data_IF_617625942309
#
_entry.id   IF_617625942309
#
_cell.length_a   1.000
_cell.length_b   1.000
_cell.length_c   1.000
_cell.angle_alpha   90.00
_cell.angle_beta   90.00
_cell.angle_gamma   90.00
#
_symmetry.space_group_name_H-M   'P 1'
#
loop_
_entity.id
_entity.type
_entity.pdbx_description
1 polymer ?
#
# COMPACT_ATOMS: atom_id res chain seq x y z
N UNK A 1 -63.09 2.01 -36.31
CA UNK A 1 -62.04 0.88 -35.75
C UNK A 1 -61.34 2.07 -35.16
N UNK A 2 -60.20 1.07 -34.07
CA UNK A 2 -59.52 1.62 -33.69
C UNK A 2 -58.08 2.57 -33.75
N UNK A 3 -57.85 3.52 -33.21
CA UNK A 3 -56.96 4.22 -33.07
C UNK A 3 -55.72 3.38 -31.83
N UNK A 4 -54.84 3.20 -32.22
CA UNK A 4 -53.59 2.11 -31.42
C UNK A 4 -52.78 3.47 -30.62
N UNK A 5 -53.02 3.49 -29.06
CA UNK A 5 -52.32 4.48 -28.65
C UNK A 5 -50.85 4.39 -28.73
N UNK A 6 -49.61 5.20 -28.71
CA UNK A 6 -48.55 5.38 -28.16
C UNK A 6 -48.32 5.54 -26.74
N UNK A 7 -47.55 4.07 -26.25
CA UNK A 7 -46.84 4.31 -25.19
C UNK A 7 -45.62 4.78 -25.13
N UNK A 8 -45.06 5.78 -24.46
CA UNK A 8 -44.29 6.18 -23.98
C UNK A 8 -42.93 4.75 -23.65
N UNK A 9 -42.10 4.89 -24.42
CA UNK A 9 -40.68 4.70 -23.37
C UNK A 9 -39.73 5.57 -22.85
N UNK A 10 -39.75 5.95 -21.89
CA UNK A 10 -38.74 6.74 -20.87
C UNK A 10 -38.30 5.77 -20.39
N UNK A 11 -36.80 4.83 -20.63
CA UNK A 11 -35.86 4.22 -19.80
C UNK A 11 -35.06 5.48 -19.75
N UNK A 12 -35.75 5.61 -17.92
CA UNK A 12 -34.29 6.37 -17.26
C UNK A 12 -32.73 5.91 -17.37
N UNK A 13 -32.04 6.21 -18.39
CA UNK A 13 -30.73 5.78 -18.52
C UNK A 13 -29.71 5.96 -17.22
N UNK A 14 -29.65 5.51 -16.04
CA UNK A 14 -29.32 5.47 -15.27
C UNK A 14 -27.51 5.30 -15.81
N UNK A 15 -26.93 6.60 -15.53
CA UNK A 15 -25.42 6.31 -15.70
C UNK A 15 -24.67 5.57 -14.80
N UNK A 16 -23.66 4.37 -15.31
CA UNK A 16 -22.87 3.73 -14.12
C UNK A 16 -22.74 3.76 -13.21
N UNK A 17 -22.26 3.99 -11.66
CA UNK A 17 -21.89 4.34 -10.28
C UNK A 17 -20.93 4.44 -11.00
N UNK A 18 -20.04 5.34 -10.89
CA UNK A 18 -18.76 5.05 -11.51
C UNK A 18 -17.72 3.68 -10.57
N UNK A 19 -16.67 2.74 -11.20
CA UNK A 19 -16.18 2.16 -10.81
C UNK A 19 -15.22 2.64 -9.30
N UNK A 20 -15.59 2.04 -8.54
CA UNK A 20 -15.20 2.00 -7.31
C UNK A 20 -13.16 1.74 -7.41
N UNK A 21 -12.34 2.83 -7.39
CA UNK A 21 -11.00 2.46 -7.65
C UNK A 21 -10.30 2.35 -6.45
N UNK A 22 -9.26 1.78 -6.51
CA UNK A 22 -7.87 1.26 -5.29
C UNK A 22 -7.26 2.44 -5.53
N UNK A 23 -6.57 3.41 -4.23
CA UNK A 23 -5.89 4.62 -4.19
C UNK A 23 -5.03 4.42 -3.31
N UNK A 24 -3.64 4.48 -3.15
CA UNK A 24 -2.39 4.66 -2.98
C UNK A 24 -1.87 6.28 -2.65
N UNK A 25 -1.93 6.46 -1.27
CA UNK A 25 -1.61 7.78 -0.90
C UNK A 25 -0.43 8.20 -0.13
N UNK A 26 0.52 8.11 -0.64
CA UNK A 26 2.37 7.92 -0.69
C UNK A 26 2.50 9.30 0.63
N UNK A 27 2.91 9.11 1.62
CA UNK A 27 3.35 10.34 2.63
C UNK A 27 4.84 10.42 2.52
N UNK A 28 5.35 9.93 1.80
CA UNK A 28 7.24 10.27 1.73
C UNK A 28 7.71 11.03 0.85
N UNK A 29 8.84 11.95 1.61
CA UNK A 29 9.17 12.73 0.56
C UNK A 29 9.50 12.81 -0.65
N UNK A 30 9.92 13.40 -1.66
CA UNK A 30 9.79 13.34 -3.21
C UNK A 30 11.10 12.57 -3.25
N UNK A 31 12.14 12.55 -3.13
CA UNK A 31 13.35 11.33 -2.88
C UNK A 31 13.05 10.08 -3.13
N UNK A 32 12.07 9.53 -1.77
CA UNK A 32 11.68 8.17 -2.07
C UNK A 32 10.26 7.91 -2.61
N UNK A 33 10.03 8.57 -3.04
CA UNK A 33 8.44 8.58 -4.07
C UNK A 33 8.98 7.46 -5.40
N UNK A 34 10.15 6.95 -5.92
CA UNK A 34 10.42 6.13 -6.85
C UNK A 34 9.97 4.84 -6.47
N UNK A 35 10.52 4.54 -5.28
CA UNK A 35 10.31 3.63 -4.47
C UNK A 35 8.85 2.71 -3.41
N UNK A 36 8.44 4.11 -3.22
CA UNK A 36 6.95 3.65 -3.08
C UNK A 36 6.31 3.77 -3.79
N UNK A 37 6.15 4.54 -4.80
CA UNK A 37 5.68 4.44 -6.32
C UNK A 37 5.83 2.58 -6.65
N UNK A 38 6.58 1.70 -6.19
CA UNK A 38 7.10 0.95 -7.00
C UNK A 38 6.49 -0.31 -6.07
N UNK A 39 6.52 0.10 -4.99
CA UNK A 39 5.74 -0.81 -3.81
C UNK A 39 4.42 -0.28 -4.07
N UNK A 40 3.91 0.30 -4.31
CA UNK A 40 2.12 1.11 -4.69
C UNK A 40 1.73 0.02 -5.97
N UNK A 41 2.56 0.03 -7.17
CA UNK A 41 2.28 -0.89 -8.18
C UNK A 41 2.35 -2.15 -7.63
N UNK A 42 3.21 -2.84 -6.97
CA UNK A 42 3.02 -4.28 -6.44
C UNK A 42 1.64 -4.72 -5.48
N UNK A 43 1.13 -3.71 -4.48
CA UNK A 43 0.36 -3.94 -3.54
C UNK A 43 -0.75 -3.45 -4.28
N UNK A 44 -1.15 -2.70 -4.91
CA UNK A 44 -2.49 -2.06 -6.02
C UNK A 44 -2.29 -1.76 -7.38
N UNK A 45 -1.63 -2.94 -7.83
CA UNK A 45 -1.52 -2.59 -9.55
C UNK A 45 -2.39 -1.51 -10.49
N UNK A 46 -3.49 -1.31 -10.34
CA UNK A 46 -4.58 -0.05 -11.22
C UNK A 46 -4.64 0.86 -10.71
N UNK A 47 -4.29 0.85 -8.90
CA UNK A 47 -4.68 2.24 -8.20
C UNK A 47 -4.06 3.44 -8.45
N UNK A 48 -5.40 4.31 -8.29
CA UNK A 48 -4.43 5.97 -8.65
C UNK A 48 -3.61 6.16 -6.97
N UNK A 49 -2.07 6.34 -7.68
CA UNK A 49 -1.35 7.49 -6.68
C UNK A 49 -1.26 8.93 -6.39
N UNK A 50 -1.48 9.39 -5.19
CA UNK A 50 -1.55 10.28 -4.88
C UNK A 50 -0.54 10.73 -3.49
N UNK A 51 -0.13 11.79 -3.34
CA UNK A 51 0.77 12.27 -2.56
C UNK A 51 0.60 13.40 -1.57
N UNK A 52 1.00 13.21 -0.74
CA UNK A 52 0.59 14.04 0.47
C UNK A 52 2.11 14.39 1.64
N UNK A 53 2.37 15.32 1.65
CA UNK A 53 3.46 15.83 2.90
C UNK A 53 3.53 16.99 3.83
N UNK A 54 1.63 16.66 3.97
CA UNK A 54 1.38 17.07 5.37
C UNK A 54 -0.52 16.90 5.27
N UNK A 55 -0.99 16.60 6.62
CA UNK A 55 -2.76 16.14 6.39
C UNK A 55 -3.46 17.34 5.56
N UNK A 56 -2.58 18.79 5.45
CA UNK A 56 -3.98 19.41 4.87
C UNK A 56 -3.77 19.02 3.14
N UNK A 57 -2.34 18.91 2.21
CA UNK A 57 -2.47 18.40 1.71
C UNK A 57 -3.00 17.01 1.19
N UNK A 58 -3.13 16.21 2.04
CA UNK A 58 -3.81 14.99 1.91
C UNK A 58 -5.20 15.24 1.77
N UNK A 59 -5.77 15.95 2.59
CA UNK A 59 -7.43 16.26 2.39
C UNK A 59 -7.50 16.57 1.13
N UNK A 60 -6.92 17.54 1.09
CA UNK A 60 -6.59 18.14 -0.30
C UNK A 60 -6.97 17.19 -1.63
N UNK A 61 -5.83 16.53 -2.12
CA UNK A 61 -6.13 15.34 -2.61
C UNK A 61 -6.91 14.11 -2.55
N UNK A 62 -7.48 13.67 -1.40
CA UNK A 62 -8.91 13.40 -1.12
C UNK A 62 -10.43 13.64 -1.58
N UNK A 63 -10.23 15.33 -1.30
CA UNK A 63 -11.36 16.00 -2.11
C UNK A 63 -11.64 15.87 -3.63
N UNK A 64 -10.41 15.22 -4.56
CA UNK A 64 -10.04 15.77 -5.86
C UNK A 64 -10.77 14.08 -6.32
N UNK A 65 -10.84 13.05 -5.55
CA UNK A 65 -11.70 12.03 -6.03
C UNK A 65 -12.88 12.13 -6.60
N UNK A 66 -13.29 11.99 -7.84
CA UNK A 66 -14.45 11.93 -7.57
C UNK A 66 -15.27 10.75 -7.84
N UNK A 67 -14.86 9.23 -7.52
CA UNK A 67 -15.44 8.57 -7.23
C UNK A 67 -15.12 7.63 -5.89
N UNK A 68 -16.18 7.02 -5.49
CA UNK A 68 -15.67 6.05 -4.16
C UNK A 68 -14.45 5.36 -4.14
N UNK A 69 -14.05 5.61 -3.02
CA UNK A 69 -12.62 4.71 -2.64
C UNK A 69 -12.93 2.94 -2.65
N UNK A 70 -12.19 2.37 -3.20
CA UNK A 70 -12.31 0.62 -3.21
C UNK A 70 -11.62 0.26 -1.72
N UNK A 71 -10.18 0.65 -1.96
CA UNK A 71 -9.13 0.39 -0.72
C UNK A 71 -8.63 1.94 -0.78
N UNK A 72 -8.27 2.44 0.45
CA UNK A 72 -7.24 3.56 0.41
C UNK A 72 -6.04 3.02 1.20
N UNK A 73 -4.92 3.28 0.26
CA UNK A 73 -3.65 2.27 1.27
C UNK A 73 -2.92 3.45 1.48
N UNK A 74 -1.87 3.65 2.82
CA UNK A 74 -1.52 4.83 3.49
C UNK A 74 -0.20 4.01 3.50
N UNK A 75 0.86 4.79 2.63
CA UNK A 75 2.05 4.33 2.61
C UNK A 75 2.74 5.16 2.60
N UNK A 76 3.46 5.41 4.26
CA UNK A 76 4.54 6.27 4.94
C UNK A 76 4.84 5.28 6.33
N UNK A 77 5.37 5.99 7.05
CA UNK A 77 5.70 5.96 8.79
C UNK A 77 3.91 6.45 9.66
N UNK A 78 4.52 5.53 10.57
CA UNK A 78 3.71 5.49 11.82
C UNK A 78 3.96 5.09 13.37
N UNK A 79 4.01 5.89 14.50
CA UNK A 79 4.06 4.77 15.65
C UNK A 79 3.14 3.84 16.33
N UNK A 80 3.84 3.62 17.38
CA UNK A 80 2.82 2.66 18.17
C UNK A 80 1.37 3.54 18.63
N UNK A 81 1.69 4.34 18.94
CA UNK A 81 0.56 5.70 19.27
C UNK A 81 -0.48 5.54 18.23
N UNK A 82 -0.54 5.55 16.97
CA UNK A 82 -1.16 5.10 15.73
C UNK A 82 -0.97 6.39 15.60
N UNK A 83 0.14 7.62 15.79
CA UNK A 83 -0.04 8.80 14.87
C UNK A 83 0.88 8.45 13.48
N UNK A 84 0.01 9.33 12.78
CA UNK A 84 0.52 8.61 11.05
C UNK A 84 1.52 9.80 10.40
N UNK A 85 2.78 9.73 10.19
CA UNK A 85 3.89 10.58 9.83
C UNK A 85 4.04 11.32 8.50
N UNK A 86 3.48 12.56 8.33
CA UNK A 86 4.09 12.88 7.12
C UNK A 86 5.35 13.55 6.87
N UNK A 87 5.94 13.39 5.87
CA UNK A 87 7.22 13.32 5.85
C UNK A 87 7.66 14.52 4.42
N UNK A 88 8.63 15.59 4.58
CA UNK A 88 9.35 16.67 3.61
C UNK A 88 11.08 15.90 3.77
N UNK A 89 11.75 16.30 2.80
CA UNK A 89 13.28 16.59 3.02
C UNK A 89 13.33 17.16 4.32
N UNK A 90 12.74 17.87 5.36
CA UNK A 90 13.43 18.22 6.15
C UNK A 90 12.50 18.52 7.54
N UNK A 91 11.68 17.87 7.13
CA UNK A 91 10.48 17.70 8.55
C UNK A 91 9.79 16.53 8.87
N UNK A 92 9.11 15.85 10.10
CA UNK A 92 8.26 14.54 10.12
C UNK A 92 7.05 15.03 11.21
N UNK A 93 6.01 15.62 10.84
CA UNK A 93 5.39 15.61 11.50
C UNK A 93 4.37 14.81 11.55
N UNK A 94 4.49 14.13 13.05
CA UNK A 94 3.70 13.20 13.79
C UNK A 94 1.89 13.87 13.89
N UNK A 95 1.11 12.90 12.78
CA UNK A 95 -0.45 13.45 13.18
C UNK A 95 -1.06 12.40 13.80
N UNK A 96 -1.84 12.93 15.34
CA UNK A 96 -2.70 12.12 15.92
C UNK A 96 -3.91 11.52 14.95
N UNK A 97 -4.50 10.44 14.69
CA UNK A 97 -5.35 9.41 13.65
C UNK A 97 -6.57 10.35 14.35
N UNK A 98 -6.81 10.76 15.66
CA UNK A 98 -8.34 11.61 15.89
C UNK A 98 -7.93 12.75 15.39
N UNK A 99 -6.93 13.70 15.05
CA UNK A 99 -6.88 15.10 14.50
C UNK A 99 -7.08 14.77 13.03
N UNK A 100 -6.77 13.48 12.29
CA UNK A 100 -6.97 12.88 10.49
C UNK A 100 -8.17 12.69 10.50
N UNK A 101 -8.59 12.16 11.54
CA UNK A 101 -10.79 11.58 11.57
C UNK A 101 -11.29 13.35 11.74
N UNK A 102 -11.10 13.68 12.14
CA UNK A 102 -11.90 14.95 11.92
C UNK A 102 -11.48 15.90 10.46
N UNK A 103 -10.00 15.48 9.89
CA UNK A 103 -10.44 16.87 8.50
C UNK A 103 -10.83 15.64 7.61
N UNK A 104 -10.83 14.35 7.55
CA UNK A 104 -11.34 13.53 6.33
C UNK A 104 -12.64 13.24 6.80
N UNK A 105 -13.65 13.27 7.90
CA UNK A 105 -14.72 13.24 7.83
C UNK A 105 -15.51 13.75 6.55
N UNK A 106 -16.23 12.81 6.07
CA UNK A 106 -17.14 12.99 5.14
C UNK A 106 -15.98 13.54 3.76
N UNK A 107 -14.91 13.41 3.48
CA UNK A 107 -14.20 14.05 2.04
C UNK A 107 -14.55 13.15 1.23
N UNK A 108 -14.64 11.82 1.24
CA UNK A 108 -14.43 10.49 0.15
C UNK A 108 -15.02 9.19 1.15
N UNK A 109 -15.90 8.73 0.43
CA UNK A 109 -16.31 7.40 0.85
C UNK A 109 -14.98 6.48 0.58
N UNK A 110 -15.07 5.75 1.08
CA UNK A 110 -13.51 4.22 1.55
C UNK A 110 -14.72 3.33 1.46
N UNK A 111 -13.85 2.30 1.13
CA UNK A 111 -14.48 0.85 1.45
C UNK A 111 -13.29 0.09 3.08
N UNK A 112 -12.40 -0.05 2.74
CA UNK A 112 -11.43 -0.58 3.01
C UNK A 112 -9.95 0.68 3.36
N UNK A 113 -9.51 0.56 4.60
CA UNK A 113 -8.10 1.03 4.64
C UNK A 113 -7.33 0.07 4.61
N UNK A 114 -6.10 0.22 4.85
CA UNK A 114 -4.96 0.05 4.49
C UNK A 114 -3.75 0.38 5.33
N UNK A 115 -3.09 0.63 6.04
CA UNK A 115 -1.80 0.96 6.39
C UNK A 115 -0.39 0.21 6.27
N UNK A 116 -0.01 0.80 5.58
CA UNK A 116 1.27 -0.02 5.24
C UNK A 116 2.70 0.75 5.91
N UNK A 117 2.27 1.35 7.18
CA UNK A 117 3.02 1.74 7.98
C UNK A 117 3.56 1.12 9.65
N UNK A 118 4.61 1.27 9.85
CA UNK A 118 5.17 0.59 11.03
C UNK A 118 4.40 0.95 12.26
N UNK A 119 3.95 -0.66 13.38
CA UNK A 119 3.39 -0.63 14.25
C UNK A 119 1.95 0.19 14.43
N UNK A 120 1.40 0.72 13.68
CA UNK A 120 0.50 1.85 13.60
C UNK A 120 -0.86 0.38 14.30
N UNK A 121 -1.25 -0.86 14.12
CA UNK A 121 -2.28 -1.84 14.48
C UNK A 121 -2.14 -1.90 15.99
N UNK A 122 -0.53 -1.37 16.59
CA UNK A 122 -0.58 -1.67 18.45
C UNK A 122 -1.61 -0.63 18.88
N UNK A 123 -2.18 0.27 18.37
CA UNK A 123 -3.19 1.29 18.80
C UNK A 123 -4.32 0.79 17.27
N UNK A 124 -5.65 -0.39 17.83
CA UNK A 124 -6.76 -0.57 16.85
C UNK A 124 -7.22 0.11 17.16
N UNK A 125 -7.71 1.15 18.14
CA UNK A 125 -8.88 2.26 18.56
C UNK A 125 -8.26 3.23 17.84
N UNK A 126 -7.23 3.84 17.43
CA UNK A 126 -6.63 4.81 16.71
C UNK A 126 -6.82 4.87 15.03
N UNK A 127 -6.96 3.56 14.36
CA UNK A 127 -6.56 3.27 13.17
C UNK A 127 -8.59 3.18 12.96
N UNK A 128 -9.25 2.73 13.95
CA UNK A 128 -10.50 2.15 14.08
C UNK A 128 -11.43 3.60 14.09
N UNK A 129 -10.50 5.05 14.60
CA UNK A 129 -11.62 6.09 14.33
C UNK A 129 -11.23 6.71 13.41
N UNK A 130 -10.24 6.55 12.53
CA UNK A 130 -9.98 7.35 10.93
C UNK A 130 -10.82 6.59 10.32
N UNK A 131 -10.77 5.07 10.31
CA UNK A 131 -11.83 4.12 9.84
C UNK A 131 -13.32 5.06 9.53
N UNK A 132 -13.62 4.69 10.68
CA UNK A 132 -14.88 4.99 11.40
C UNK A 132 -15.55 6.66 10.34
N UNK A 133 -14.78 7.30 10.50
CA UNK A 133 -14.91 8.98 9.91
C UNK A 133 -14.65 8.72 8.53
N UNK A 134 -14.15 8.07 7.45
CA UNK A 134 -13.89 7.84 5.97
C UNK A 134 -15.05 6.96 6.03
N UNK A 135 -15.83 6.25 6.61
CA UNK A 135 -17.23 5.64 6.76
C UNK A 135 -16.56 3.86 5.87
N UNK A 136 -15.28 3.76 6.55
CA UNK A 136 -15.39 2.66 5.85
C UNK A 136 -15.58 1.13 6.52
N UNK A 137 -15.50 0.04 5.99
CA UNK A 137 -16.21 -1.01 6.59
C UNK A 137 -15.07 -1.62 7.53
N UNK A 138 -13.66 -1.76 7.05
CA UNK A 138 -12.73 -2.61 7.59
C UNK A 138 -11.45 -1.32 7.49
N UNK A 139 -10.31 -1.85 8.87
CA UNK A 139 -9.21 -0.90 8.25
C UNK A 139 -8.12 -2.19 8.67
N UNK A 140 -6.70 -1.67 8.08
CA UNK A 140 -6.02 -3.06 8.44
C UNK A 140 -4.57 -2.48 8.95
N UNK A 141 -3.83 -3.02 9.70
CA UNK A 141 -2.17 -2.09 9.63
C UNK A 141 -1.15 -3.66 10.33
N UNK A 142 0.02 -3.63 10.34
CA UNK A 142 0.75 -4.29 10.91
C UNK A 142 1.32 -3.49 12.24
N UNK A 143 1.27 -4.53 12.84
CA UNK A 143 1.95 -4.26 14.58
C UNK A 143 3.55 -4.11 14.96
N UNK A 144 3.77 -4.12 14.15
CA UNK A 144 5.62 -4.73 14.13
C UNK A 144 6.24 -2.96 13.15
N UNK A 145 6.76 -3.03 12.96
CA UNK A 145 7.74 -2.54 12.07
C UNK A 145 7.82 -2.94 10.62
N UNK A 146 7.65 -2.40 9.06
CA UNK A 146 7.75 -2.77 7.99
C UNK A 146 9.10 -2.12 7.59
N UNK A 147 9.85 -3.41 6.85
CA UNK A 147 11.08 -2.72 6.54
C UNK A 147 11.26 -3.86 4.99
N UNK A 148 11.99 -2.58 4.18
CA UNK A 148 11.24 -2.85 2.58
C UNK A 148 13.40 -2.38 1.99
N UNK A 149 13.04 -3.91 1.27
CA UNK A 149 14.07 -3.63 0.33
C UNK A 149 13.76 -3.88 -1.02
N UNK A 150 14.54 -2.72 -1.37
CA UNK A 150 14.74 -2.99 -3.01
C UNK A 150 15.95 -3.00 -3.79
N UNK A 151 15.73 -3.77 -4.83
CA UNK A 151 16.55 -4.18 -5.85
C UNK A 151 16.14 -3.37 -7.28
N UNK A 152 17.08 -2.65 -7.41
CA UNK A 152 17.22 -2.10 -9.22
C UNK A 152 16.91 -2.61 -10.12
N UNK A 153 16.79 -2.17 -11.77
CA UNK A 153 16.52 -2.86 -12.43
C UNK A 153 17.45 -3.57 -13.26
N UNK A 154 17.46 -4.52 -13.59
CA UNK A 154 18.43 -5.59 -14.61
C UNK A 154 18.66 -4.38 -15.95
N UNK A 155 19.71 -4.39 -15.98
CA UNK A 155 20.82 -3.33 -17.02
C UNK A 155 21.73 -4.44 -18.02
N UNK A 156 21.35 -3.98 -19.19
CA UNK A 156 22.09 -4.86 -20.38
C UNK A 156 23.02 -3.60 -20.81
N UNK A 157 24.08 -3.29 -20.91
CA UNK A 157 24.76 -2.25 -20.86
C UNK A 157 24.27 -1.58 -20.05
N UNK A 158 23.91 -0.26 -20.66
CA UNK A 158 23.45 0.91 -19.95
C UNK A 158 22.11 1.22 -20.32
N UNK A 159 21.65 0.83 -20.79
CA UNK A 159 19.88 0.12 -20.53
C UNK A 159 19.19 -0.91 -19.74
N UNK A 160 18.44 0.13 -19.00
CA UNK A 160 17.60 -1.07 -17.41
C UNK A 160 16.42 -1.43 -18.33
N UNK A 161 15.77 -2.60 -18.25
CA UNK A 161 14.93 -3.46 -18.63
C UNK A 161 13.70 -3.14 -17.58
N UNK A 162 12.57 -2.16 -17.57
CA UNK A 162 11.71 -1.77 -17.06
C UNK A 162 10.14 -1.95 -17.50
N UNK A 163 10.12 -2.18 -18.72
CA UNK A 163 9.14 -2.56 -19.16
C UNK A 163 9.27 -3.41 -20.20
N UNK A 164 7.64 -4.75 -21.05
CA UNK A 164 7.75 -4.94 -21.97
C UNK A 164 8.14 -4.26 -23.45
N UNK A 165 8.17 -3.05 -23.94
CA UNK A 165 7.94 -2.82 -24.98
C UNK A 165 9.07 -2.54 -25.15
N UNK A 166 10.00 -2.06 -24.15
CA UNK A 166 11.15 -1.77 -24.60
C UNK A 166 12.39 -2.76 -24.73
N UNK A 167 12.22 -4.10 -24.49
CA UNK A 167 12.95 -5.05 -23.84
C UNK A 167 12.44 -6.30 -24.58
N UNK A 168 12.02 -6.74 -25.49
CA UNK A 168 11.79 -8.08 -26.61
C UNK A 168 12.26 -9.48 -26.01
N UNK A 169 11.20 -10.09 -25.00
CA UNK A 169 11.43 -11.37 -24.51
C UNK A 169 11.42 -12.36 -25.37
N UNK A 170 11.30 -11.96 -26.27
CA UNK A 170 10.67 -13.28 -27.53
C UNK A 170 11.67 -13.69 -28.35
N UNK A 171 13.17 -12.83 -27.99
CA UNK A 171 14.48 -12.95 -28.55
C UNK A 171 15.19 -14.18 -27.48
N UNK A 172 15.69 -15.23 -27.68
CA UNK A 172 15.82 -16.48 -27.12
C UNK A 172 17.30 -15.85 -26.29
N UNK A 173 17.82 -14.59 -26.59
CA UNK A 173 19.11 -13.89 -26.43
C UNK A 173 18.76 -13.05 -25.01
N UNK A 174 17.44 -12.53 -25.56
CA UNK A 174 17.30 -11.43 -24.43
C UNK A 174 16.38 -12.22 -23.62
N UNK A 175 15.84 -13.30 -23.53
CA UNK A 175 15.18 -14.00 -22.44
C UNK A 175 16.29 -14.83 -21.90
N UNK A 176 17.78 -15.01 -21.97
CA UNK A 176 18.92 -15.88 -21.52
C UNK A 176 18.85 -14.67 -20.44
N UNK A 177 19.55 -13.09 -20.59
CA UNK A 177 19.89 -12.20 -20.08
C UNK A 177 18.63 -11.77 -18.86
N UNK A 178 17.77 -11.63 -19.18
CA UNK A 178 16.70 -11.24 -18.57
C UNK A 178 16.51 -12.50 -17.37
N UNK A 179 16.25 -13.70 -17.71
CA UNK A 179 16.11 -14.28 -16.95
C UNK A 179 17.70 -14.72 -15.56
N UNK A 180 18.96 -14.79 -16.51
CA UNK A 180 20.49 -14.36 -15.26
C UNK A 180 20.11 -12.84 -14.76
N UNK A 181 19.88 -12.06 -15.03
CA UNK A 181 19.24 -10.54 -15.11
C UNK A 181 18.81 -10.84 -13.38
N UNK A 182 17.26 -11.75 -13.28
CA UNK A 182 16.31 -11.62 -12.50
C UNK A 182 17.05 -12.39 -11.26
N UNK A 183 17.13 -13.45 -11.76
CA UNK A 183 18.33 -14.78 -10.73
C UNK A 183 19.48 -13.70 -10.13
N UNK A 184 20.06 -12.70 -10.68
CA UNK A 184 20.92 -12.16 -10.03
C UNK A 184 20.53 -11.02 -8.60
N UNK A 185 19.46 -10.55 -9.39
CA UNK A 185 18.44 -9.51 -8.65
C UNK A 185 18.03 -10.23 -6.91
N UNK A 186 17.41 -11.68 -7.38
CA UNK A 186 16.87 -12.48 -6.40
C UNK A 186 18.14 -12.68 -5.51
N UNK A 187 19.13 -13.07 -5.89
CA UNK A 187 20.28 -13.46 -5.00
C UNK A 187 20.73 -12.16 -4.38
N UNK A 188 20.33 -11.16 -4.97
CA UNK A 188 21.35 -9.84 -4.18
C UNK A 188 20.48 -9.54 -3.44
N UNK A 189 19.24 -9.85 -3.04
CA UNK A 189 18.46 -10.07 -1.37
C UNK A 189 19.53 -11.08 -0.25
N UNK A 190 20.03 -11.79 -0.89
CA UNK A 190 20.33 -12.77 -0.08
C UNK A 190 19.34 -14.29 0.67
N UNK A 191 19.92 -15.78 0.81
CA UNK A 191 18.66 -16.42 0.76
C UNK A 191 17.96 -16.02 1.71
N UNK A 192 17.80 -15.29 2.82
CA UNK A 192 16.62 -15.27 4.15
C UNK A 192 15.84 -14.30 4.03
N UNK A 193 16.36 -13.17 3.10
CA UNK A 193 15.50 -12.02 2.77
C UNK A 193 14.51 -12.41 1.00
N UNK A 194 14.65 -13.19 0.38
CA UNK A 194 14.85 -13.85 -1.15
C UNK A 194 13.17 -14.32 -1.04
N UNK A 195 12.69 -15.30 0.59
CA UNK A 195 11.87 -15.46 0.69
C UNK A 195 10.14 -14.71 0.62
N UNK A 196 11.13 -13.23 1.31
CA UNK A 196 10.05 -12.11 1.35
C UNK A 196 9.90 -10.98 0.06
N UNK A 197 10.19 -11.49 -0.42
CA UNK A 197 10.35 -11.05 -2.05
C UNK A 197 8.34 -11.11 -2.60
N UNK A 198 8.00 -9.74 -2.58
CA UNK A 198 6.62 -9.41 -2.99
C UNK A 198 5.71 -9.79 -4.45
N UNK A 199 6.73 -9.38 -5.35
CA UNK A 199 6.75 -9.75 -6.65
C UNK A 199 7.72 -10.69 -7.30
N UNK A 200 7.43 -11.61 -6.80
CA UNK A 200 8.65 -12.84 -7.26
C UNK A 200 8.29 -13.42 -8.27
N UNK A 201 8.09 -12.58 -9.61
CA UNK A 201 7.54 -13.02 -11.04
C UNK A 201 7.81 -12.15 -12.11
N UNK A 202 8.06 -12.55 -13.43
CA UNK A 202 8.45 -11.60 -14.06
C UNK A 202 7.11 -10.24 -14.62
N UNK A 203 5.57 -10.75 -14.14
CA UNK A 203 4.83 -9.80 -14.43
C UNK A 203 5.13 -8.37 -13.10
N UNK A 204 5.16 -9.19 -12.12
CA UNK A 204 5.61 -8.55 -10.86
C UNK A 204 6.91 -7.55 -10.81
N UNK A 205 7.45 -7.81 -11.68
CA UNK A 205 9.10 -7.11 -12.32
C UNK A 205 8.45 -5.83 -12.69
N UNK A 206 7.85 -6.05 -13.82
CA UNK A 206 7.69 -5.47 -14.78
C UNK A 206 6.18 -3.97 -14.14
N UNK A 207 5.43 -4.89 -13.82
CA UNK A 207 4.36 -3.65 -12.97
C UNK A 207 4.88 -3.00 -11.71
N UNK A 208 5.96 -3.24 -10.78
CA UNK A 208 7.01 -2.61 -10.62
C UNK A 208 8.03 -1.65 -10.90
N UNK A 209 7.80 -1.09 -12.30
CA UNK A 209 8.79 -0.75 -13.35
C UNK A 209 10.18 -1.07 -13.66
N UNK A 210 10.33 -2.94 -13.59
CA UNK A 210 11.62 -3.35 -13.06
C UNK A 210 12.19 -3.53 -11.71
N UNK A 211 11.26 -3.40 -11.16
CA UNK A 211 12.46 -3.97 -9.79
C UNK A 211 11.37 -4.82 -8.87
N UNK A 212 12.28 -5.56 -8.07
CA UNK A 212 12.14 -6.45 -7.14
C UNK A 212 11.85 -5.67 -5.57
N UNK A 213 11.04 -6.45 -4.91
CA UNK A 213 10.83 -5.49 -3.31
C UNK A 213 10.69 -6.79 -2.65
N UNK A 214 11.38 -6.42 -1.67
CA UNK A 214 11.25 -7.61 -0.10
C UNK A 214 10.41 -6.74 1.22
N UNK A 215 9.49 -7.55 1.45
CA UNK A 215 9.12 -6.67 2.41
C UNK A 215 8.98 -7.71 3.57
N UNK A 216 9.08 -7.38 5.07
CA UNK A 216 9.12 -8.33 6.17
C UNK A 216 9.05 -6.90 7.49
N UNK A 217 8.82 -8.07 8.48
CA UNK A 217 8.52 -7.49 9.76
C UNK A 217 9.43 -7.79 10.70
N UNK A 218 9.27 -6.22 11.11
CA UNK A 218 10.75 -6.76 12.53
C UNK A 218 9.81 -6.18 13.80
N UNK A 219 9.87 -7.30 15.30
CA UNK A 219 9.48 -6.76 16.20
C UNK A 219 10.33 -5.57 17.04
N UNK A 220 9.73 -5.03 17.94
CA UNK A 220 9.73 -3.97 18.75
C UNK A 220 11.80 -4.12 19.06
N UNK A 221 11.50 -5.22 19.79
CA UNK A 221 12.91 -5.43 19.80
C UNK A 221 14.15 -5.35 19.50
N UNK A 222 13.84 -5.38 17.91
CA UNK A 222 15.01 -4.47 16.51
C UNK A 222 14.36 -3.54 16.21
N UNK A 223 13.44 -2.35 16.60
CA UNK A 223 12.97 -1.59 15.64
C UNK A 223 14.23 -0.49 15.58
N UNK A 224 14.49 -0.16 13.78
CA UNK A 224 15.15 1.08 13.66
C UNK A 224 15.97 -0.04 12.61
N UNK A 225 16.52 -1.46 13.08
CA UNK A 225 17.58 -2.12 12.81
C UNK A 225 16.77 -2.95 11.45
N UNK A 226 17.34 -2.13 10.05
CA UNK A 226 16.56 -2.55 8.51
C UNK A 226 17.63 -4.12 7.95
N UNK A 227 18.20 -4.66 8.90
CA UNK A 227 18.52 -5.57 8.95
C UNK A 227 17.60 -6.93 8.89
N UNK A 228 17.67 -8.47 8.02
CA UNK A 228 16.83 -9.06 8.58
C UNK A 228 17.36 -10.39 9.57
N UNK A 229 16.75 -10.20 10.69
CA UNK A 229 17.02 -11.43 11.78
C UNK A 229 16.73 -12.75 11.65
N UNK A 230 16.96 -13.97 11.27
CA UNK A 230 16.78 -15.21 11.03
C UNK A 230 15.41 -15.18 12.11
N UNK A 231 15.66 -15.41 13.67
CA UNK A 231 15.07 -15.96 14.21
C UNK A 231 13.91 -14.71 15.38
N UNK A 232 13.70 -13.52 14.08
CA UNK A 232 12.69 -12.77 14.42
C UNK A 232 11.93 -11.78 13.61
N UNK A 233 12.60 -11.54 12.35
CA UNK A 233 12.07 -11.02 11.25
C UNK A 233 10.51 -11.84 10.23
N UNK A 234 9.58 -11.62 10.33
CA UNK A 234 8.75 -12.29 9.70
C UNK A 234 8.54 -11.62 8.01
N UNK A 235 8.37 -12.39 7.13
CA UNK A 235 7.78 -12.11 5.56
C UNK A 235 6.76 -11.43 5.76
N UNK A 236 6.26 -10.35 5.12
CA UNK A 236 5.28 -9.81 5.63
C UNK A 236 3.85 -10.80 4.81
N UNK A 237 3.90 -11.56 3.72
CA UNK A 237 3.15 -12.62 3.15
C UNK A 237 2.54 -13.35 4.48
N UNK A 238 3.72 -13.95 4.94
CA UNK A 238 3.45 -14.68 6.42
C UNK A 238 2.59 -14.27 7.81
N UNK A 239 2.87 -12.79 7.61
CA UNK A 239 2.18 -12.20 8.70
C UNK A 239 0.75 -12.85 8.94
N UNK A 240 0.16 -13.70 10.56
CA UNK A 240 -1.08 -13.89 10.71
C UNK A 240 -2.04 -12.63 10.23
N UNK A 241 -3.32 -12.81 10.45
CA UNK A 241 -4.61 -12.07 10.03
C UNK A 241 -5.22 -11.91 11.45
N UNK A 242 -5.50 -11.28 12.67
CA UNK A 242 -6.27 -11.15 13.64
C UNK A 242 -7.39 -9.81 13.31
N UNK A 243 -8.20 -10.53 13.69
CA UNK A 243 -9.97 -9.72 13.52
C UNK A 243 -9.90 -9.21 15.13
N UNK A 244 -9.88 -7.80 15.50
CA UNK A 244 -9.89 -6.95 17.02
C UNK A 244 -11.14 -6.38 17.09
N UNK A 245 -11.80 -6.17 18.34
CA UNK A 245 -13.00 -5.54 18.29
C UNK A 245 -12.33 -4.24 19.31
N UNK A 246 -12.16 -3.31 18.72
CA UNK A 246 -11.43 -1.66 19.41
C UNK A 246 -12.48 -1.25 20.91
N UNK A 247 -13.44 -1.93 20.58
CA UNK A 247 -14.59 -0.82 21.80
C UNK A 247 -13.98 -2.12 23.58
N UNK A 248 -13.03 -3.47 23.21
CA UNK A 248 -12.75 -3.85 24.36
C UNK A 248 -11.34 -3.35 24.44
N UNK A 249 -10.96 -2.70 24.12
CA UNK A 249 -9.64 -1.87 24.43
C UNK A 249 -8.41 -2.98 24.81
N UNK A 250 -8.50 -3.76 23.64
CA UNK A 250 -6.84 -4.77 23.36
C UNK A 250 -5.76 -4.39 23.37
N UNK A 251 -5.16 -5.19 24.30
CA UNK A 251 -3.66 -4.67 24.26
C UNK A 251 -2.80 -5.64 23.35
N UNK A 252 -1.82 -5.10 22.21
CA UNK A 252 -1.76 -5.91 21.18
C UNK A 252 -0.33 -5.32 21.44
N UNK A 253 0.56 -6.28 21.90
CA UNK A 253 2.17 -6.66 21.81
C UNK A 253 2.66 -6.28 19.93
N UNK A 254 3.41 -5.35 20.03
CA UNK A 254 4.48 -4.92 18.97
C UNK A 254 5.70 -6.02 18.57
N UNK A 255 5.50 -6.86 19.32
CA UNK A 255 6.55 -7.91 19.24
C UNK A 255 6.00 -9.04 18.49
N UNK A 256 4.59 -9.30 18.44
CA UNK A 256 3.85 -10.52 17.73
C UNK A 256 3.72 -10.18 16.35
N UNK A 257 4.47 -9.56 15.93
CA UNK A 257 4.24 -9.12 14.22
C UNK A 257 3.21 -9.61 13.21
N UNK A 258 2.27 -9.12 13.66
CA UNK A 258 0.70 -9.29 12.97
C UNK A 258 0.33 -8.72 12.44
N UNK A 259 -0.68 -8.80 11.41
CA UNK A 259 -1.60 -7.77 10.79
C UNK A 259 -3.11 -7.98 11.77
N UNK A 260 -3.18 -6.87 11.79
CA UNK A 260 -4.74 -6.35 12.87
C UNK A 260 -5.47 -5.88 11.72
N UNK A 261 -6.93 -6.31 11.86
CA UNK A 261 -8.22 -5.82 11.05
C UNK A 261 -9.20 -5.32 12.46
N UNK A 262 -9.21 -4.33 12.03
CA UNK A 262 -10.53 -3.54 13.16
C UNK A 262 -12.10 -3.40 11.78
N UNK A 263 -12.92 -3.51 12.49
CA UNK A 263 -14.09 -3.71 11.44
C UNK A 263 -15.44 -4.70 11.06
N UNK A 264 -15.98 -4.25 10.07
CA UNK A 264 -16.80 -5.64 9.55
C UNK A 264 -17.05 -4.96 7.71
#
# INVERSE_FOLDING_TARGET
MRLQLFRNLHGVFRPAAPSRQDVVLILSPVEERPDAIAEAAVMAPDAQVVFATSLKDMVKQLKTLKAPVKTLYFVGHSDADGDIVFETKKTRDFVPAEKIARSVKGVVQVENIDYQGCAVAVSPGEIDKVRKALNAKKARGSTCELVRQVAGPIKVGKKSITDRRTFDLDKGANRKLFDAGLKKLRDAFGDDRKKCITNDSEDGYFQAHGKLIAVWANPESIAGNNAFDKSKSVCYGDLKTENVDPSKNPVIDENQCKIVEVGK
#
